data_IF_489543078775
#
_entry.id   IF_489543078775
#
_cell.length_a   1.000
_cell.length_b   1.000
_cell.length_c   1.000
_cell.angle_alpha   90.00
_cell.angle_beta   90.00
_cell.angle_gamma   90.00
#
_symmetry.space_group_name_H-M   'P 1'
#
loop_
_entity.id
_entity.type
_entity.pdbx_description
1 polymer ?
#
# COMPACT_ATOMS: atom_id res chain seq x y z
N UNK A 1 2.54 -13.54 8.52
CA UNK A 1 2.96 -12.33 7.27
C UNK A 1 2.69 -13.02 5.55
N UNK A 2 2.35 -11.81 4.95
CA UNK A 2 2.26 -11.78 3.64
C UNK A 2 4.35 -12.69 3.42
N UNK A 3 4.80 -13.58 3.42
CA UNK A 3 5.81 -14.16 2.84
C UNK A 3 5.99 -14.11 1.71
N UNK A 4 7.27 -13.35 1.89
CA UNK A 4 8.05 -12.05 0.07
C UNK A 4 8.11 -12.94 -1.06
N UNK A 5 7.20 -13.95 -1.18
CA UNK A 5 7.50 -14.27 -2.34
C UNK A 5 6.42 -13.95 -3.75
N UNK A 6 5.69 -13.17 -3.55
CA UNK A 6 5.17 -12.32 -4.52
C UNK A 6 3.94 -10.86 -4.06
N UNK A 7 4.02 -10.54 -2.96
CA UNK A 7 3.17 -9.82 -2.22
C UNK A 7 4.39 -8.82 -1.58
N UNK A 8 4.01 -7.22 -1.44
CA UNK A 8 4.45 -6.13 -0.55
C UNK A 8 3.34 -4.92 -0.26
N UNK A 9 3.62 -4.52 1.23
CA UNK A 9 2.76 -3.41 1.95
C UNK A 9 3.48 -1.74 1.62
N UNK A 10 2.45 -1.21 0.96
CA UNK A 10 3.07 -0.17 0.33
C UNK A 10 3.05 1.14 1.92
N UNK A 11 3.76 1.76 1.61
CA UNK A 11 4.40 2.83 2.61
C UNK A 11 4.58 4.54 2.34
N UNK A 12 4.22 5.04 3.24
CA UNK A 12 4.48 6.63 2.75
C UNK A 12 5.84 7.09 3.43
N UNK A 13 6.54 7.03 2.78
CA UNK A 13 8.14 7.16 3.51
C UNK A 13 8.35 8.87 2.49
N UNK A 14 7.44 9.57 1.72
CA UNK A 14 8.06 10.85 2.03
C UNK A 14 8.60 11.80 2.82
N UNK A 15 8.59 11.01 3.87
CA UNK A 15 9.58 12.17 4.95
C UNK A 15 10.67 11.79 4.82
N UNK A 16 10.97 10.43 4.18
CA UNK A 16 12.31 9.73 4.39
C UNK A 16 13.09 9.45 5.60
N UNK A 17 11.72 8.92 6.63
CA UNK A 17 11.94 8.32 8.28
C UNK A 17 11.54 7.44 8.34
N UNK A 18 10.82 6.49 7.09
CA UNK A 18 10.84 4.89 7.57
C UNK A 18 11.77 4.16 8.50
N UNK A 19 12.95 4.39 7.69
CA UNK A 19 14.21 3.17 8.97
C UNK A 19 14.44 3.74 10.38
N UNK A 20 14.48 5.48 10.12
CA UNK A 20 14.75 6.17 11.88
C UNK A 20 13.57 5.96 12.42
N UNK A 21 12.36 5.95 12.22
CA UNK A 21 11.67 5.70 12.85
C UNK A 21 10.26 4.44 12.56
N UNK A 22 10.70 3.75 12.04
CA UNK A 22 9.62 2.64 12.08
C UNK A 22 8.74 2.67 10.86
N UNK A 23 8.62 1.68 10.83
CA UNK A 23 7.11 1.15 10.03
C UNK A 23 5.40 1.04 11.07
N UNK A 24 4.89 2.05 11.43
CA UNK A 24 3.64 1.84 11.67
C UNK A 24 2.34 1.99 11.06
N UNK A 25 1.27 2.24 11.96
CA UNK A 25 -0.29 2.65 10.72
C UNK A 25 0.33 4.05 10.48
N UNK A 26 0.64 4.72 10.80
CA UNK A 26 0.73 6.33 10.26
C UNK A 26 1.71 6.09 8.88
N UNK A 27 2.45 4.97 8.53
CA UNK A 27 3.39 5.21 7.60
C UNK A 27 2.61 4.15 5.94
N UNK A 28 1.40 3.26 7.12
CA UNK A 28 0.54 2.37 6.24
C UNK A 28 -0.70 2.68 5.64
N UNK A 29 -0.93 2.12 4.81
CA UNK A 29 -2.24 2.63 4.08
C UNK A 29 -3.39 1.89 4.89
N UNK A 30 -4.12 2.04 5.99
CA UNK A 30 -5.27 1.06 6.63
C UNK A 30 -5.77 2.13 7.14
N UNK A 31 -6.84 1.81 8.45
CA UNK A 31 -7.79 2.93 9.08
C UNK A 31 -6.92 3.82 9.74
N UNK A 32 -5.53 3.78 10.13
CA UNK A 32 -4.68 4.54 11.16
C UNK A 32 -5.34 4.54 12.43
N UNK A 33 -6.24 3.35 13.33
CA UNK A 33 -6.61 3.36 14.20
C UNK A 33 -8.27 3.84 14.20
N UNK A 34 -8.86 4.07 12.78
CA UNK A 34 -9.91 4.60 12.71
C UNK A 34 -9.88 6.02 12.81
N UNK A 35 -8.92 6.60 12.11
CA UNK A 35 -8.84 8.26 11.62
C UNK A 35 -9.02 8.49 10.53
N UNK A 36 -8.97 7.34 9.34
CA UNK A 36 -9.74 6.64 8.36
C UNK A 36 -10.65 5.84 7.98
N UNK A 37 -11.83 5.50 7.12
CA UNK A 37 -12.46 4.20 7.08
C UNK A 37 -11.98 3.41 6.55
N UNK A 38 -10.89 3.33 5.44
CA UNK A 38 -9.72 2.26 4.96
C UNK A 38 -8.97 2.83 4.71
N UNK A 39 -7.52 2.32 3.93
CA UNK A 39 -6.82 2.66 3.86
C UNK A 39 -6.59 3.40 2.08
N UNK A 40 -7.96 3.06 1.15
CA UNK A 40 -8.06 3.61 0.38
C UNK A 40 -8.74 4.97 0.34
N UNK A 41 -9.16 5.63 1.79
CA UNK A 41 -9.17 6.75 1.92
C UNK A 41 -7.96 7.70 2.26
N UNK A 42 -7.27 6.68 3.12
CA UNK A 42 -6.11 7.42 3.30
C UNK A 42 -5.24 7.86 2.05
N UNK A 43 -5.29 6.61 1.25
CA UNK A 43 -4.60 6.63 -0.15
C UNK A 43 -4.86 8.10 -0.91
N UNK A 44 -6.20 8.15 -1.23
CA UNK A 44 -6.54 8.99 -2.02
C UNK A 44 -6.60 10.51 -1.36
N UNK A 45 -6.00 11.13 -0.12
CA UNK A 45 -5.37 11.98 0.24
C UNK A 45 -4.44 12.39 -0.56
N UNK A 46 -3.05 11.65 -1.26
CA UNK A 46 -3.13 11.66 -2.14
C UNK A 46 -2.58 12.11 -3.29
N UNK A 47 -3.82 11.66 -3.94
CA UNK A 47 -4.11 12.46 -5.30
C UNK A 47 -5.10 13.97 -5.54
N UNK A 48 -4.08 14.53 -5.53
CA UNK A 48 -3.93 15.68 -5.75
C UNK A 48 -4.26 16.53 -7.07
N UNK A 49 -4.56 15.73 -8.08
CA UNK A 49 -5.21 16.37 -9.47
C UNK A 49 -6.82 15.63 -9.23
N UNK A 50 -7.17 14.93 -8.20
CA UNK A 50 -8.21 14.55 -8.15
C UNK A 50 -8.66 13.35 -9.53
N UNK A 51 -8.06 13.16 -9.99
CA UNK A 51 -8.26 12.29 -11.35
C UNK A 51 -8.62 10.69 -11.21
N UNK A 52 -8.68 10.36 -9.40
CA UNK A 52 -8.75 9.12 -8.84
C UNK A 52 -8.00 7.97 -9.10
N UNK A 53 -6.44 8.31 -9.28
CA UNK A 53 -5.51 7.62 -9.43
C UNK A 53 -4.27 8.33 -8.65
N UNK A 54 -3.38 7.81 -8.03
CA UNK A 54 -1.61 8.04 -7.65
C UNK A 54 -1.09 8.19 -9.38
N UNK A 55 -0.69 8.94 -9.76
CA UNK A 55 0.53 8.79 -11.08
C UNK A 55 1.66 9.60 -10.61
N UNK A 56 2.93 9.52 -11.68
CA UNK A 56 3.88 10.01 -11.95
C UNK A 56 4.58 10.61 -10.19
N UNK A 57 4.36 11.89 -10.40
CA UNK A 57 4.72 13.04 -9.42
C UNK A 57 4.66 12.55 -7.81
N UNK A 58 2.72 12.30 -8.02
CA UNK A 58 2.10 11.84 -6.55
C UNK A 58 2.61 10.22 -5.98
N UNK A 59 3.52 9.42 -6.94
CA UNK A 59 4.26 8.10 -6.33
C UNK A 59 5.23 8.71 -5.61
N UNK A 60 6.06 9.57 -6.07
CA UNK A 60 7.36 10.24 -5.43
C UNK A 60 7.28 9.64 -3.54
N UNK A 61 8.55 9.57 -3.25
CA UNK A 61 8.46 8.87 -1.64
C UNK A 61 7.95 7.74 -1.33
N UNK A 62 7.14 7.09 -1.96
CA UNK A 62 6.10 5.96 -2.13
C UNK A 62 6.61 4.75 -1.61
N UNK A 63 7.14 3.68 -0.89
CA UNK A 63 7.72 2.96 -1.47
C UNK A 63 6.91 1.15 -0.97
N UNK A 64 7.48 0.19 -1.17
CA UNK A 64 7.45 -0.86 -1.42
C UNK A 64 7.89 -1.67 -0.18
N UNK A 65 7.29 -1.96 1.13
CA UNK A 65 8.37 -3.40 2.00
C UNK A 65 7.87 -4.41 1.97
N UNK A 66 8.73 -5.31 1.45
CA UNK A 66 8.77 -6.53 1.39
C UNK A 66 9.81 -7.37 2.62
N UNK A 67 9.00 -7.62 3.46
CA UNK A 67 9.06 -8.14 4.78
C UNK A 67 9.98 -9.53 4.30
N UNK A 68 10.63 -9.81 4.95
CA UNK A 68 11.40 -11.24 5.40
C UNK A 68 11.24 -12.51 6.07
N UNK A 69 10.14 -11.84 7.04
CA UNK A 69 9.01 -12.11 8.09
C UNK A 69 9.55 -12.01 10.16
N UNK A 70 10.20 -11.04 10.13
CA UNK A 70 10.62 -10.54 11.53
C UNK A 70 10.63 -9.33 12.21
N UNK A 71 9.43 -8.50 11.30
CA UNK A 71 8.49 -7.28 12.09
C UNK A 71 8.96 -6.33 11.68
N UNK A 72 10.35 -5.75 10.85
CA UNK A 72 11.07 -4.62 11.21
C UNK A 72 11.71 -4.05 9.72
N UNK A 73 11.16 -2.92 9.33
CA UNK A 73 11.81 -3.22 7.85
C UNK A 73 13.27 -2.48 7.73
N UNK A 74 13.90 -2.99 7.27
CA UNK A 74 15.71 -3.10 6.15
C UNK A 74 15.73 -2.39 5.31
N UNK A 75 17.02 -1.79 5.28
CA UNK A 75 16.80 -0.91 3.86
C UNK A 75 16.73 -1.59 2.82
N UNK A 76 17.37 -2.97 3.17
CA UNK A 76 17.01 -4.10 2.16
C UNK A 76 15.91 -4.08 1.71
N UNK A 77 14.73 -3.88 2.31
CA UNK A 77 13.31 -4.38 2.28
C UNK A 77 12.73 -3.24 1.57
N UNK A 78 12.96 -2.42 1.61
CA UNK A 78 12.26 -1.12 1.19
C UNK A 78 12.65 -0.79 -0.01
N UNK A 79 11.92 -1.14 -0.81
CA UNK A 79 12.17 -0.64 -2.41
C UNK A 79 11.35 0.68 -3.41
N UNK A 80 11.78 1.74 -3.85
CA UNK A 80 11.17 2.60 -4.36
C UNK A 80 9.85 2.19 -5.69
N UNK A 81 8.34 2.55 -5.47
CA UNK A 81 7.44 1.95 -6.00
C UNK A 81 8.25 1.97 -7.60
N UNK A 82 8.69 3.21 -7.51
CA UNK A 82 9.29 3.62 -9.37
C UNK A 82 10.06 2.84 -9.83
N UNK A 83 10.64 1.67 -9.18
CA UNK A 83 11.99 1.26 -9.28
C UNK A 83 11.12 -0.64 -9.68
N UNK A 84 9.88 -0.85 -8.81
CA UNK A 84 9.47 -1.54 -9.12
C UNK A 84 8.41 -1.91 -10.78
N UNK A 85 8.41 -0.55 -10.99
CA UNK A 85 7.73 -0.49 -12.28
C UNK A 85 6.29 0.18 -12.16
N UNK A 86 5.74 0.81 -11.01
CA UNK A 86 4.48 1.01 -10.57
C UNK A 86 4.08 2.53 -11.54
N UNK A 87 3.25 2.35 -12.37
CA UNK A 87 2.89 3.77 -13.10
C UNK A 87 1.92 4.46 -12.95
N UNK A 88 0.83 3.46 -12.58
CA UNK A 88 -0.35 3.86 -11.55
C UNK A 88 -0.87 3.24 -10.55
N UNK A 89 -1.74 3.53 -9.57
CA UNK A 89 -2.97 3.40 -8.61
C UNK A 89 -3.73 3.94 -8.37
N UNK A 90 -5.22 2.71 -8.59
CA UNK A 90 -6.64 3.39 -8.19
C UNK A 90 -6.55 4.07 -6.36
N UNK A 91 -7.10 5.05 -6.29
CA UNK A 91 -7.78 5.37 -4.88
C UNK A 91 -8.98 4.84 -4.42
N UNK A 92 -9.95 4.61 -5.58
CA UNK A 92 -11.02 4.25 -5.26
C UNK A 92 -10.89 2.35 -5.25
N UNK A 93 -11.97 2.00 -4.28
CA UNK A 93 -12.06 0.24 -4.39
C UNK A 93 -13.41 0.08 -4.48
N UNK A 94 -13.36 -1.57 -4.51
CA UNK A 94 -14.52 -2.21 -4.73
C UNK A 94 -14.77 -3.28 -3.48
N UNK A 95 -15.86 -3.67 -2.90
CA UNK A 95 -15.98 -4.83 -2.17
C UNK A 95 -16.16 -5.85 -3.16
N UNK A 96 -15.75 -6.89 -2.68
CA UNK A 96 -15.28 -8.39 -3.29
C UNK A 96 -15.40 -9.33 -2.47
N UNK A 97 -16.64 -9.94 -2.63
CA UNK A 97 -16.96 -11.39 -1.74
C UNK A 97 -15.95 -12.46 -2.19
N UNK A 98 -15.35 -13.11 -1.49
CA UNK A 98 -14.41 -14.15 -1.27
C UNK A 98 -15.36 -15.58 -1.84
N UNK A 99 -14.88 -16.23 -1.05
CA UNK A 99 -15.61 -18.14 -1.28
C UNK A 99 -15.72 -18.41 0.25
N UNK A 100 -15.45 -17.98 0.87
CA UNK A 100 -16.23 -18.12 2.33
C UNK A 100 -16.86 -16.91 3.09
N UNK A 101 -17.25 -15.87 1.82
CA UNK A 101 -18.59 -15.01 2.19
C UNK A 101 -17.66 -13.89 2.73
N UNK A 102 -16.30 -13.61 2.87
CA UNK A 102 -15.55 -12.62 3.12
C UNK A 102 -15.78 -10.92 2.38
N UNK A 103 -16.03 -9.83 2.63
CA UNK A 103 -16.23 -8.74 2.04
C UNK A 103 -14.26 -8.26 1.78
N UNK A 104 -13.91 -8.30 0.72
CA UNK A 104 -12.99 -7.77 0.35
C UNK A 104 -12.57 -6.19 -0.34
N UNK A 105 -11.94 -4.87 0.12
CA UNK A 105 -11.93 -4.06 -0.33
C UNK A 105 -10.58 -3.96 -1.33
N UNK A 106 -10.87 -4.58 -2.52
CA UNK A 106 -9.75 -4.38 -3.39
C UNK A 106 -9.87 -3.24 -4.80
N UNK A 107 -8.80 -2.81 -5.51
CA UNK A 107 -8.75 -1.94 -6.20
C UNK A 107 -7.30 -2.62 -7.68
N UNK A 108 -6.82 -1.31 -7.95
CA UNK A 108 -5.81 -2.25 -8.77
C UNK A 108 -4.57 -1.33 -9.07
N UNK A 109 -3.39 -1.54 -9.44
CA UNK A 109 -2.33 -0.95 -9.79
C UNK A 109 -1.67 -1.46 -11.25
N UNK A 110 -0.67 -0.69 -11.75
CA UNK A 110 -0.53 -0.96 -13.06
C UNK A 110 1.07 -1.11 -12.93
N UNK A 111 1.64 -2.34 -12.65
CA UNK A 111 3.18 -2.27 -12.81
C UNK A 111 4.06 -2.93 -13.95
N UNK A 112 4.71 -2.49 -14.73
CA UNK A 112 5.27 -2.58 -16.16
C UNK A 112 4.63 -2.84 -17.12
N UNK A 113 3.09 -2.00 -16.91
CA UNK A 113 1.99 -2.27 -18.05
C UNK A 113 1.03 -3.18 -17.38
N UNK A 114 1.39 -4.18 -16.00
CA UNK A 114 0.13 -4.88 -16.16
C UNK A 114 -0.72 -4.48 -15.25
N UNK A 115 -1.87 -5.02 -15.05
CA UNK A 115 -2.86 -4.99 -13.93
C UNK A 115 -2.23 -5.56 -13.04
N UNK A 116 -2.14 -5.38 -12.15
CA UNK A 116 -2.04 -5.98 -10.42
C UNK A 116 -3.25 -5.60 -9.74
N UNK A 117 -3.30 -6.37 -8.60
CA UNK A 117 -4.07 -6.20 -7.70
C UNK A 117 -3.51 -5.58 -6.29
N UNK A 118 -4.61 -4.87 -5.93
CA UNK A 118 -3.92 -4.21 -4.50
C UNK A 118 -5.64 -4.75 -3.42
N UNK A 119 -5.46 -4.28 -2.20
CA UNK A 119 -5.79 -4.82 -1.60
C UNK A 119 -5.37 -4.19 -0.17
N UNK A 120 -6.91 -3.74 0.85
CA UNK A 120 -6.70 -3.08 2.17
C UNK A 120 -7.20 -4.48 2.69
N UNK A 121 -6.06 -4.91 3.52
CA UNK A 121 -6.00 -6.38 4.50
C UNK A 121 -6.29 -5.81 6.16
N UNK A 122 -6.93 -6.15 6.80
CA UNK A 122 -7.17 -6.47 8.46
C UNK A 122 -6.24 -8.01 8.37
N UNK A 123 -5.32 -7.08 9.58
CA UNK A 123 -4.61 -8.26 10.38
C UNK A 123 -4.99 -8.43 11.63
N UNK A 124 -5.84 -9.55 11.72
CA UNK A 124 -6.52 -9.69 13.10
C UNK A 124 -5.67 -10.34 14.02
N UNK A 125 -5.96 -9.75 15.41
CA UNK A 125 -4.84 -9.89 16.10
C UNK A 125 -4.50 -11.56 16.55
N UNK A 126 -3.67 -11.97 16.72
CA UNK A 126 -3.60 -13.70 17.07
C UNK A 126 -3.90 -13.51 18.56
#
# INVERSE_FOLDING_TARGET
WLKGDGDAMLVDNRDGQALAQGIDGTRLFGDEGGKFNNGYEKLAGLDADQDGQLAGAELQGLQAWIDNGDGMAEAAELVDVADLGLTSMKVGMQNQQNARGEDLMRSSAVINGHEVMTEDVWFGSR
#
